data_IF_553825187811
#
_entry.id   IF_553825187811
#
_cell.length_a   1.000
_cell.length_b   1.000
_cell.length_c   1.000
_cell.angle_alpha   90.00
_cell.angle_beta   90.00
_cell.angle_gamma   90.00
#
_symmetry.space_group_name_H-M   'P 1'
#
loop_
_entity.id
_entity.type
_entity.pdbx_description
1 polymer ?
#
# COMPACT_ATOMS: atom_id res chain seq x y z
N UNK A 1 7.39 -5.11 -12.74
CA UNK A 1 6.60 -5.61 -12.27
C UNK A 1 5.58 -4.32 -12.47
N UNK A 2 4.72 -4.38 -12.53
CA UNK A 2 3.13 -3.64 -13.22
C UNK A 2 2.81 -2.58 -11.58
N UNK A 3 2.80 -2.90 -10.60
CA UNK A 3 2.35 -1.94 -9.13
C UNK A 3 1.22 -3.19 -8.87
N UNK A 4 0.22 -3.90 -9.80
CA UNK A 4 -0.50 -4.61 -9.52
C UNK A 4 -0.14 -6.13 -9.05
N UNK A 5 -1.37 -5.99 -8.09
CA UNK A 5 -0.81 -7.48 -7.15
C UNK A 5 -1.81 -8.53 -8.25
N UNK A 6 -1.93 -9.58 -7.97
CA UNK A 6 -2.65 -11.01 -8.74
C UNK A 6 -3.81 -11.34 -8.23
N UNK A 7 -3.66 -11.00 -6.78
CA UNK A 7 -5.47 -11.24 -5.93
C UNK A 7 -4.76 -10.18 -4.75
N UNK A 8 -5.73 -9.59 -3.99
CA UNK A 8 -5.44 -8.18 -3.07
C UNK A 8 -6.97 -9.19 -1.98
N UNK A 9 -6.53 -9.15 -1.03
CA UNK A 9 -7.39 -9.33 0.20
C UNK A 9 -7.32 -8.37 0.93
N UNK A 10 -8.72 -7.61 1.17
CA UNK A 10 -8.51 -6.90 1.96
C UNK A 10 -10.33 -6.34 2.97
N UNK A 11 -10.35 -5.28 3.91
CA UNK A 11 -11.54 -5.09 4.35
C UNK A 11 -11.65 -3.79 4.95
N UNK A 12 -12.69 -3.50 5.10
CA UNK A 12 -12.93 -2.61 5.69
C UNK A 12 -12.11 -2.02 7.44
N UNK A 13 -11.13 -1.26 7.18
CA UNK A 13 -10.11 -0.98 8.10
C UNK A 13 -9.37 -1.45 8.52
N UNK A 14 -8.65 -2.30 7.08
CA UNK A 14 -7.83 -2.54 6.51
C UNK A 14 -6.36 -1.47 6.35
N UNK A 15 -5.52 -1.70 7.41
CA UNK A 15 -4.25 -0.45 6.19
C UNK A 15 -3.85 -0.92 4.59
N UNK A 16 -3.72 -0.26 3.99
CA UNK A 16 -3.29 -0.48 2.55
C UNK A 16 -2.70 0.75 2.57
N UNK A 17 -1.18 0.81 1.15
CA UNK A 17 -0.37 1.75 0.30
C UNK A 17 -0.87 1.57 -1.31
N UNK A 18 -0.50 2.64 -1.30
CA UNK A 18 -1.03 2.43 -2.92
C UNK A 18 0.24 2.18 -3.63
N UNK A 19 0.47 1.76 -4.59
CA UNK A 19 1.57 0.49 -5.53
C UNK A 19 2.26 1.46 -6.61
N UNK A 20 1.18 2.99 -7.07
CA UNK A 20 1.61 3.85 -7.93
C UNK A 20 1.05 4.99 -7.69
N UNK A 21 1.90 6.18 -8.32
CA UNK A 21 1.19 7.63 -8.23
C UNK A 21 -0.18 7.73 -8.74
N UNK A 22 -1.27 8.30 -8.44
CA UNK A 22 -2.22 8.46 -9.23
C UNK A 22 -2.26 9.67 -9.52
N UNK A 23 -2.27 10.66 -8.28
CA UNK A 23 -2.09 12.11 -8.30
C UNK A 23 -1.36 13.04 -7.27
N UNK A 24 0.22 12.69 -7.50
CA UNK A 24 0.85 12.92 -7.25
C UNK A 24 0.89 14.58 -6.36
N UNK A 25 0.61 15.25 -6.73
CA UNK A 25 0.52 16.92 -6.36
C UNK A 25 -0.19 17.21 -5.77
N UNK A 26 -1.60 16.27 -5.03
CA UNK A 26 -2.43 16.20 -3.99
C UNK A 26 -2.52 15.27 -3.03
N UNK A 27 -1.20 14.53 -2.93
CA UNK A 27 -0.94 13.71 -2.15
C UNK A 27 -1.65 11.56 -2.22
N UNK A 28 -1.65 11.57 -3.96
CA UNK A 28 -1.80 10.61 -3.83
C UNK A 28 -0.75 9.85 -5.05
N UNK A 29 0.12 9.35 -4.00
CA UNK A 29 1.35 9.14 -4.25
C UNK A 29 1.75 7.65 -3.90
N UNK A 30 2.55 6.82 -4.90
CA UNK A 30 3.28 5.51 -4.59
C UNK A 30 3.54 5.36 -3.22
N UNK A 31 3.07 4.26 -2.08
CA UNK A 31 3.99 4.18 -0.91
C UNK A 31 3.05 5.41 0.09
N UNK A 32 1.72 6.15 -0.20
CA UNK A 32 0.94 6.74 0.60
C UNK A 32 0.03 5.14 1.03
N UNK A 33 0.19 5.40 2.53
CA UNK A 33 -0.30 4.01 3.60
C UNK A 33 -1.80 4.81 4.50
N UNK A 34 -2.99 3.95 4.18
CA UNK A 34 -4.02 4.74 4.91
C UNK A 34 -4.53 3.23 4.85
N UNK A 35 -5.68 3.89 5.62
CA UNK A 35 -6.91 3.01 6.23
C UNK A 35 -8.51 3.20 4.91
N UNK A 36 -8.90 1.72 4.89
CA UNK A 36 -9.99 1.51 3.77
C UNK A 36 -10.98 1.88 4.80
N UNK A 37 -12.06 2.81 4.18
CA UNK A 37 -12.72 3.31 5.27
C UNK A 37 -14.04 2.39 4.34
N UNK A 38 -14.65 2.01 3.60
CA UNK A 38 -15.92 1.69 2.52
C UNK A 38 -15.05 0.70 1.36
N UNK A 39 -15.83 -0.19 0.94
CA UNK A 39 -15.62 -0.69 -0.50
C UNK A 39 -16.91 -1.03 -1.15
N UNK A 40 -16.86 -0.32 -2.25
CA UNK A 40 -18.02 -0.37 -3.11
C UNK A 40 -18.20 -1.78 -4.42
N UNK A 41 -19.24 -2.38 -4.62
CA UNK A 41 -19.79 -3.09 -5.09
C UNK A 41 -20.49 -2.83 -5.96
N UNK A 42 -20.93 -3.08 -7.22
CA UNK A 42 -21.72 -2.78 -8.21
C UNK A 42 -23.14 -3.65 -7.39
N UNK A 43 -24.63 -3.74 -7.81
CA UNK A 43 -25.86 -4.23 -7.27
C UNK A 43 -25.09 -5.78 -7.89
N UNK A 44 -25.49 -6.34 -6.33
CA UNK A 44 -25.64 -8.14 -6.79
C UNK A 44 -24.24 -8.60 -6.79
N UNK A 45 -23.48 -7.96 -7.11
CA UNK A 45 -21.78 -8.12 -7.08
C UNK A 45 -21.14 -7.95 -5.16
N UNK A 46 -19.99 -9.23 -5.56
CA UNK A 46 -19.44 -9.58 -4.03
C UNK A 46 -18.04 -10.24 -4.20
N UNK A 47 -17.37 -10.33 -3.20
CA UNK A 47 -16.06 -10.58 -3.23
C UNK A 47 -16.19 -12.27 -4.15
N UNK A 48 -15.83 -12.66 -4.82
CA UNK A 48 -14.38 -12.30 -5.25
C UNK A 48 -14.40 -11.71 -6.33
N UNK A 49 -15.44 -10.96 -6.62
CA UNK A 49 -15.82 -9.73 -8.08
C UNK A 49 -14.95 -8.28 -7.50
N UNK A 50 -14.24 -7.79 -8.66
CA UNK A 50 -13.48 -6.53 -8.38
C UNK A 50 -14.36 -5.51 -8.05
N UNK A 51 -14.30 -4.68 -7.18
CA UNK A 51 -15.25 -3.58 -6.93
C UNK A 51 -15.13 -2.50 -7.68
N UNK A 52 -16.22 -1.44 -7.48
CA UNK A 52 -15.75 -0.11 -8.72
C UNK A 52 -14.73 0.61 -7.91
N UNK A 53 -14.63 0.62 -6.80
CA UNK A 53 -14.24 2.04 -5.90
C UNK A 53 -13.69 1.12 -4.52
N UNK A 54 -12.82 1.39 -4.20
CA UNK A 54 -12.04 1.13 -2.73
C UNK A 54 -12.24 3.03 -2.04
N UNK A 55 -13.34 3.24 -1.25
CA UNK A 55 -13.00 4.57 -0.36
C UNK A 55 -11.62 4.08 0.62
N UNK A 56 -10.81 5.18 0.49
CA UNK A 56 -10.00 5.10 1.26
C UNK A 56 -9.42 6.64 2.21
N UNK A 57 -9.30 6.70 3.01
CA UNK A 57 -9.01 8.11 3.89
C UNK A 57 -7.66 8.73 3.63
N UNK A 58 -7.42 9.36 2.87
CA UNK A 58 -5.99 10.00 2.87
C UNK A 58 -5.47 11.40 3.56
N UNK A 59 -5.14 11.47 4.62
CA UNK A 59 -4.85 12.71 5.73
C UNK A 59 -4.39 13.83 5.20
N UNK A 60 -3.16 13.11 4.39
CA UNK A 60 -2.20 14.42 3.80
C UNK A 60 -2.91 14.72 1.88
N UNK A 61 -3.91 14.04 1.80
CA UNK A 61 -4.64 14.40 1.00
C UNK A 61 -5.14 15.85 0.33
N UNK A 62 -4.75 16.97 -0.14
CA UNK A 62 -5.25 18.25 -0.74
C UNK A 62 -6.12 18.12 -1.99
N UNK A 63 -6.88 17.04 -2.64
CA UNK A 63 -7.66 17.48 -3.91
C UNK A 63 -9.30 17.24 -3.23
N UNK A 64 -9.72 17.50 -4.30
CA UNK A 64 -11.27 17.31 -4.08
C UNK A 64 -11.74 15.72 -3.41
N UNK A 65 -12.44 16.14 -2.20
CA UNK A 65 -12.88 14.94 -1.55
C UNK A 65 -14.27 14.07 -2.14
N UNK A 66 -14.36 13.01 -1.88
CA UNK A 66 -15.65 11.99 -2.09
C UNK A 66 -16.46 12.27 -1.06
N UNK A 67 -18.04 13.37 -1.45
CA UNK A 67 -18.78 13.73 -0.59
C UNK A 67 -18.35 14.69 0.34
N UNK A 68 -19.16 14.79 1.16
CA UNK A 68 -18.99 16.17 2.69
C UNK A 68 -17.41 15.30 3.71
N UNK A 69 -17.18 14.14 3.45
CA UNK A 69 -16.22 13.95 3.87
C UNK A 69 -14.98 14.16 3.63
N UNK A 70 -13.87 14.94 4.60
CA UNK A 70 -12.68 15.47 4.20
C UNK A 70 -11.73 14.09 3.33
N UNK A 71 -10.63 14.89 2.54
CA UNK A 71 -9.46 13.54 2.42
C UNK A 71 -9.90 12.13 2.29
N UNK A 72 -11.62 11.57 2.01
CA UNK A 72 -12.09 10.43 1.32
C UNK A 72 -11.61 10.20 0.19
N UNK A 73 -11.06 9.20 -0.53
CA UNK A 73 -10.88 9.64 -2.31
C UNK A 73 -11.15 8.02 -2.63
N UNK A 74 -11.98 7.56 -3.90
CA UNK A 74 -12.61 6.81 -4.44
C UNK A 74 -11.27 6.26 -5.16
N UNK A 75 -10.59 4.91 -5.17
CA UNK A 75 -9.46 4.13 -5.77
C UNK A 75 -10.68 3.09 -6.58
N UNK A 76 -10.09 3.36 -8.04
CA UNK A 76 -11.26 2.60 -8.49
C UNK A 76 -9.60 1.19 -9.89
N UNK A 77 -10.11 0.66 -9.84
CA UNK A 77 -9.27 -0.59 -10.96
C UNK A 77 -8.61 0.35 -11.66
N UNK A 78 -7.02 -0.34 -12.16
CA UNK A 78 -6.47 0.52 -12.86
C UNK A 78 -6.10 -0.63 -14.38
N UNK A 79 -5.98 -0.51 -15.23
CA UNK A 79 -4.92 -1.63 -16.18
C UNK A 79 -3.99 -1.13 -16.74
N UNK A 80 -2.99 -1.88 -16.30
CA UNK A 80 -1.67 -2.03 -16.53
C UNK A 80 -1.58 -3.01 -17.55
N UNK A 81 -0.82 -2.89 -18.85
CA UNK A 81 0.10 -3.57 -20.08
C UNK A 81 1.04 -3.41 -20.13
N UNK A 82 1.91 -4.99 -20.39
CA UNK A 82 2.81 -5.43 -20.99
C UNK A 82 3.31 -5.84 -22.38
N UNK A 83 3.91 -5.14 -23.27
CA UNK A 83 4.47 -5.93 -24.70
C UNK A 83 5.35 -6.91 -24.20
N UNK A 84 4.82 -8.46 -24.90
CA UNK A 84 6.40 -9.14 -24.69
C UNK A 84 6.31 -10.19 -26.33
N UNK A 85 6.95 -10.20 -26.19
CA UNK A 85 7.28 -11.17 -27.89
C UNK A 85 6.21 -10.30 -28.94
N UNK A 86 5.45 -9.58 -29.72
CA UNK A 86 4.60 -9.17 -30.41
C UNK A 86 2.93 -9.59 -29.77
N UNK A 87 2.80 -10.15 -28.57
CA UNK A 87 1.85 -10.05 -27.52
C UNK A 87 1.57 -9.15 -26.62
N UNK A 88 0.53 -8.25 -26.29
CA UNK A 88 -0.22 -7.41 -25.18
C UNK A 88 -1.00 -8.31 -23.87
N UNK A 89 -0.28 -8.43 -23.20
CA UNK A 89 -1.06 -8.89 -21.96
C UNK A 89 -0.86 -7.58 -21.42
N UNK A 90 -2.25 -7.66 -20.24
CA UNK A 90 -3.18 -6.82 -19.69
C UNK A 90 -3.58 -7.16 -17.97
N UNK A 91 -3.75 -6.65 -17.01
CA UNK A 91 -3.92 -6.82 -15.96
C UNK A 91 -4.63 -5.47 -15.35
N UNK A 92 -6.42 -6.09 -14.88
CA UNK A 92 -7.07 -5.15 -14.50
C UNK A 92 -7.29 -5.42 -13.08
N UNK A 93 -6.29 -4.32 -12.14
CA UNK A 93 -6.95 -4.58 -10.81
C UNK A 93 -6.65 -3.13 -9.51
N UNK A 94 -6.99 -2.98 -8.67
CA UNK A 94 -6.93 -1.98 -7.72
C UNK A 94 -5.29 -1.52 -7.12
N UNK A 95 -4.96 -0.63 -7.40
CA UNK A 95 -3.65 -0.44 -7.39
C UNK A 95 -3.20 0.06 -5.57
N UNK A 96 -3.75 -1.01 -4.98
CA UNK A 96 -3.71 -0.89 -3.46
C UNK A 96 -2.53 -2.27 -3.23
N UNK A 97 -2.44 -2.60 -2.22
CA UNK A 97 -1.50 -4.13 -1.67
C UNK A 97 -1.65 -3.55 0.04
N UNK A 98 -1.99 -4.92 1.07
CA UNK A 98 -2.07 -4.73 2.56
C UNK A 98 -0.59 -3.93 2.59
N UNK A 99 -0.76 -3.50 4.18
CA UNK A 99 0.41 -2.46 4.64
C UNK A 99 0.31 -2.56 5.75
N UNK A 100 -0.01 -3.55 6.51
CA UNK A 100 0.44 -3.98 8.06
C UNK A 100 1.99 -4.11 8.04
N UNK A 101 2.71 -4.55 6.83
CA UNK A 101 3.80 -4.81 6.88
C UNK A 101 4.53 -4.64 5.93
N UNK A 102 5.28 -3.86 5.44
CA UNK A 102 6.18 -3.99 4.49
C UNK A 102 7.90 -4.60 4.14
N UNK A 103 7.94 -5.05 3.57
CA UNK A 103 9.77 -4.99 3.30
C UNK A 103 10.71 -3.99 3.58
N UNK A 104 12.04 -3.85 4.17
CA UNK A 104 12.45 -2.88 3.72
C UNK A 104 12.88 -1.81 2.49
N UNK A 105 12.80 -3.00 1.65
CA UNK A 105 13.09 -2.49 0.60
C UNK A 105 11.81 -1.78 0.28
N UNK A 106 10.55 -1.78 0.24
CA UNK A 106 9.17 -1.54 -0.02
C UNK A 106 8.99 -0.09 0.50
N UNK A 107 10.32 -0.15 2.04
CA UNK A 107 9.97 1.47 2.67
C UNK A 107 11.14 2.31 2.29
N UNK A 108 12.10 2.24 1.40
CA UNK A 108 13.14 2.86 0.69
C UNK A 108 12.69 3.90 0.47
N UNK A 109 12.85 5.64 0.97
CA UNK A 109 12.32 6.52 0.29
C UNK A 109 11.30 7.09 1.21
N UNK A 110 10.58 6.30 1.55
CA UNK A 110 9.09 6.53 2.40
C UNK A 110 9.61 7.13 3.85
N UNK A 111 8.98 8.01 4.62
CA UNK A 111 8.66 8.64 5.69
C UNK A 111 7.80 7.89 6.71
N UNK A 112 8.07 7.08 7.54
CA UNK A 112 6.81 6.31 8.20
C UNK A 112 7.05 7.03 9.71
N UNK A 113 5.90 7.30 10.08
CA UNK A 113 5.47 8.38 11.94
C UNK A 113 6.15 7.46 12.92
N UNK A 114 6.05 6.01 12.77
CA UNK A 114 6.45 5.01 13.44
C UNK A 114 6.23 3.17 13.09
N UNK A 115 7.43 3.10 13.39
CA UNK A 115 7.99 1.57 12.96
C UNK A 115 8.02 0.45 13.89
N UNK A 116 7.89 -0.68 13.84
CA UNK A 116 8.48 -1.93 14.31
C UNK A 116 9.04 -2.27 12.90
N UNK A 117 10.02 -2.43 13.32
CA UNK A 117 11.42 -3.29 12.59
C UNK A 117 12.05 -4.69 13.15
N UNK A 118 11.55 -5.63 12.17
CA UNK A 118 12.12 -7.04 12.70
C UNK A 118 12.75 -7.06 11.46
N UNK A 119 14.12 -7.66 11.85
CA UNK A 119 15.19 -7.75 11.22
C UNK A 119 15.54 -9.14 11.05
N UNK A 120 14.81 -10.02 11.78
CA UNK A 120 15.35 -11.42 11.89
C UNK A 120 16.10 -11.95 12.70
N UNK A 121 16.81 -12.71 12.35
CA UNK A 121 18.18 -13.48 12.50
C UNK A 121 19.30 -12.98 12.49
N UNK A 122 19.31 -12.75 11.47
CA UNK A 122 20.73 -11.65 10.81
C UNK A 122 20.23 -10.69 9.62
N UNK A 123 21.16 -9.74 9.62
CA UNK A 123 20.75 -9.11 8.31
C UNK A 123 21.05 -10.00 6.83
N UNK A 124 20.13 -9.51 6.23
CA UNK A 124 19.89 -10.44 4.78
C UNK A 124 20.90 -9.51 3.90
N UNK A 125 21.14 -8.67 3.66
CA UNK A 125 22.06 -7.14 2.69
C UNK A 125 22.27 -6.34 3.37
N UNK A 126 23.99 -5.99 3.62
CA UNK A 126 24.54 -5.15 3.98
C UNK A 126 23.87 -3.44 4.24
N UNK A 127 23.51 -2.71 5.09
CA UNK A 127 23.02 -1.44 5.10
C UNK A 127 21.05 -1.50 5.43
N UNK A 128 20.54 -2.81 4.94
CA UNK A 128 19.28 -2.73 5.57
C UNK A 128 18.92 -2.43 6.22
N UNK A 129 19.52 -2.43 7.96
CA UNK A 129 19.65 -2.11 8.78
C UNK A 129 19.28 -0.41 8.89
N UNK A 130 20.38 0.21 8.41
CA UNK A 130 20.51 1.70 8.66
C UNK A 130 19.38 1.92 7.38
N UNK A 131 19.05 1.38 6.29
CA UNK A 131 17.70 1.92 5.27
C UNK A 131 16.52 1.99 6.32
N UNK A 132 16.28 0.77 6.92
CA UNK A 132 14.95 0.83 8.18
C UNK A 132 15.16 1.67 8.62
N UNK A 133 16.12 1.79 9.99
CA UNK A 133 16.37 2.97 10.96
C UNK A 133 15.54 4.15 10.17
N UNK A 134 16.53 4.70 9.11
CA UNK A 134 16.38 5.94 8.87
C UNK A 134 15.06 6.37 8.39
N UNK A 135 13.75 5.37 7.79
CA UNK A 135 12.51 5.62 7.36
C UNK A 135 12.02 6.52 8.65
N UNK A 136 12.17 5.75 9.41
CA UNK A 136 11.37 6.59 10.89
C UNK A 136 12.09 7.42 11.94
N UNK A 137 10.64 8.56 11.87
CA UNK A 137 11.08 9.89 12.70
C UNK A 137 11.37 9.92 13.95
N UNK A 138 10.03 9.00 14.90
CA UNK A 138 10.01 9.44 16.03
C UNK A 138 10.00 8.38 17.01
N UNK A 139 9.86 7.06 16.29
CA UNK A 139 9.44 6.11 17.86
C UNK A 139 10.04 4.48 16.48
N UNK A 140 10.83 4.16 17.48
CA UNK A 140 11.07 2.91 16.84
C UNK A 140 11.81 1.77 17.73
N UNK A 141 11.04 0.65 17.39
CA UNK A 141 11.07 -0.58 18.30
C UNK A 141 11.95 -1.59 17.50
N UNK A 142 13.02 -2.16 17.74
CA UNK A 142 13.78 -2.64 16.85
C UNK A 142 13.35 -4.05 17.74
N UNK A 143 13.03 -5.48 17.37
CA UNK A 143 13.15 -6.79 17.58
C UNK A 143 14.28 -7.37 16.82
N UNK A 144 15.63 -8.16 17.48
CA UNK A 144 16.07 -9.02 17.36
C UNK A 144 15.40 -10.66 18.10
N UNK A 145 15.03 -11.44 16.81
CA UNK A 145 14.94 -12.70 17.56
C UNK A 145 15.73 -14.04 17.90
N UNK A 146 16.50 -13.55 18.87
CA UNK A 146 17.48 -13.83 19.17
C UNK A 146 17.33 -14.87 20.40
N UNK A 147 16.50 -14.92 21.03
CA UNK A 147 15.80 -15.75 22.37
C UNK A 147 14.57 -16.04 22.40
N UNK A 148 13.44 -15.55 21.58
CA UNK A 148 12.32 -15.97 21.90
C UNK A 148 11.65 -17.04 20.71
N UNK A 149 11.55 -18.01 22.09
CA UNK A 149 10.16 -19.28 21.81
C UNK A 149 8.77 -18.94 22.48
N UNK A 150 8.06 -19.01 21.74
CA UNK A 150 6.38 -18.48 21.78
C UNK A 150 6.08 -19.19 23.17
#
# INVERSE_FOLDING_TARGET
MLGLQPFILISKGAKVMLTMNLWASVGLCNGSTESIIDIIYAENHAPPDLPIAVLVKFDDYCGPSFASIPSIVPITPVTATVNVQDSILERRQLPLTLAWALTIHKSQGMTLKKAWIDIGKRETTLGMMYVAISRARKFIVINNRTNDVW
#
